data_IF_789905872398
#
_entry.id   IF_789905872398
#
_cell.length_a   1.000
_cell.length_b   1.000
_cell.length_c   1.000
_cell.angle_alpha   90.00
_cell.angle_beta   90.00
_cell.angle_gamma   90.00
#
_symmetry.space_group_name_H-M   'P 1'
#
loop_
_entity.id
_entity.type
_entity.pdbx_description
1 polymer ?
#
# COMPACT_ATOMS: atom_id res chain seq x y z
N UNK A 1 -43.26 -49.97 -36.83
CA UNK A 1 -44.21 -49.24 -35.48
C UNK A 1 -43.29 -49.03 -34.40
N UNK A 2 -43.84 -47.37 -33.54
CA UNK A 2 -43.16 -46.94 -33.04
C UNK A 2 -41.55 -46.91 -32.80
N UNK A 3 -40.86 -46.16 -32.73
CA UNK A 3 -40.97 -44.63 -32.47
C UNK A 3 -40.07 -44.34 -30.66
N UNK A 4 -38.94 -43.48 -30.67
CA UNK A 4 -38.02 -43.42 -30.50
C UNK A 4 -38.34 -42.42 -28.77
N UNK A 5 -37.43 -42.71 -27.93
CA UNK A 5 -37.33 -41.41 -27.50
C UNK A 5 -35.06 -41.31 -27.10
N UNK A 6 -34.77 -40.75 -27.88
CA UNK A 6 -33.21 -40.27 -27.51
C UNK A 6 -32.98 -39.22 -25.67
N UNK A 7 -32.44 -40.32 -25.03
CA UNK A 7 -32.38 -39.12 -23.14
C UNK A 7 -31.56 -39.65 -22.95
N UNK A 8 -30.52 -40.57 -23.62
CA UNK A 8 -28.94 -40.83 -22.81
C UNK A 8 -27.94 -39.25 -22.91
N UNK A 9 -28.08 -38.27 -24.18
CA UNK A 9 -27.26 -37.22 -24.78
C UNK A 9 -27.20 -35.79 -24.06
N UNK A 10 -28.58 -35.83 -22.66
CA UNK A 10 -28.58 -34.57 -22.15
C UNK A 10 -28.04 -34.54 -20.57
N UNK A 11 -27.72 -35.69 -20.23
CA UNK A 11 -26.95 -35.88 -18.79
C UNK A 11 -25.91 -35.51 -18.84
N UNK A 12 -24.85 -36.01 -19.85
CA UNK A 12 -23.19 -35.71 -20.26
C UNK A 12 -23.07 -34.20 -20.74
N UNK A 13 -23.98 -33.59 -21.33
CA UNK A 13 -23.73 -32.34 -21.73
C UNK A 13 -24.15 -31.48 -20.46
N UNK A 14 -25.15 -31.96 -19.49
CA UNK A 14 -25.27 -31.34 -18.26
C UNK A 14 -23.85 -31.39 -17.24
N UNK A 15 -23.28 -32.64 -17.18
CA UNK A 15 -22.02 -33.06 -16.62
C UNK A 15 -20.73 -31.92 -17.05
N UNK A 16 -20.67 -31.93 -18.07
CA UNK A 16 -19.90 -31.24 -19.24
C UNK A 16 -20.21 -29.42 -18.74
N UNK A 17 -20.99 -29.07 -18.55
CA UNK A 17 -20.93 -27.70 -17.94
C UNK A 17 -20.91 -27.45 -16.99
N UNK A 18 -20.99 -28.54 -15.94
CA UNK A 18 -21.13 -28.64 -14.81
C UNK A 18 -19.24 -28.45 -14.58
N UNK A 19 -18.71 -29.64 -14.81
CA UNK A 19 -17.17 -29.23 -15.07
C UNK A 19 -16.63 -28.07 -15.38
N UNK A 20 -17.02 -27.60 -16.57
CA UNK A 20 -16.53 -26.39 -17.09
C UNK A 20 -16.87 -25.19 -16.42
N UNK A 21 -18.05 -25.17 -15.35
CA UNK A 21 -17.91 -24.19 -14.73
C UNK A 21 -17.59 -24.66 -13.48
N UNK A 22 -16.92 -25.55 -12.77
CA UNK A 22 -16.45 -25.84 -11.81
C UNK A 22 -14.52 -25.48 -12.23
N UNK A 23 -14.27 -25.71 -12.97
CA UNK A 23 -12.61 -25.61 -13.19
C UNK A 23 -12.90 -23.67 -14.05
N UNK A 24 -13.83 -22.90 -14.70
CA UNK A 24 -13.65 -21.68 -14.71
C UNK A 24 -13.78 -21.03 -13.23
N UNK A 25 -14.41 -21.77 -12.40
CA UNK A 25 -14.14 -21.12 -10.98
C UNK A 25 -13.12 -20.66 -10.30
N UNK A 26 -12.39 -22.32 -10.45
CA UNK A 26 -11.22 -22.78 -9.71
C UNK A 26 -10.12 -21.57 -10.27
N UNK A 27 -10.35 -21.42 -11.74
CA UNK A 27 -9.17 -20.68 -12.16
C UNK A 27 -9.45 -18.81 -11.95
N UNK A 28 -10.46 -19.14 -12.35
CA UNK A 28 -11.05 -17.31 -11.34
C UNK A 28 -10.36 -17.30 -10.03
N UNK A 29 -10.18 -18.29 -9.27
CA UNK A 29 -10.14 -17.96 -7.86
C UNK A 29 -8.92 -18.11 -7.83
N UNK A 30 -7.77 -18.69 -8.38
CA UNK A 30 -6.23 -18.83 -8.61
C UNK A 30 -5.71 -17.84 -9.09
N UNK A 31 -6.55 -17.23 -10.09
CA UNK A 31 -5.90 -15.89 -10.66
C UNK A 31 -6.45 -14.93 -9.89
N UNK A 32 -7.52 -14.40 -8.93
CA UNK A 32 -7.45 -13.55 -8.01
C UNK A 32 -6.21 -13.63 -6.84
N UNK A 33 -5.91 -15.10 -6.59
CA UNK A 33 -5.18 -15.39 -5.36
C UNK A 33 -4.02 -14.77 -5.78
N UNK A 34 -3.66 -15.40 -7.16
CA UNK A 34 -2.13 -15.02 -8.02
C UNK A 34 -1.76 -13.16 -7.69
N UNK A 35 -3.28 -12.65 -8.04
CA UNK A 35 -3.02 -10.80 -8.04
C UNK A 35 -2.72 -10.47 -6.80
N UNK A 36 -3.07 -10.65 -5.56
CA UNK A 36 -3.12 -10.33 -4.41
C UNK A 36 -1.79 -10.66 -3.92
N UNK A 37 -1.47 -11.79 -4.38
CA UNK A 37 0.03 -11.78 -4.09
C UNK A 37 1.11 -11.32 -4.87
N UNK A 38 1.07 -10.69 -5.38
CA UNK A 38 1.93 -9.83 -6.28
C UNK A 38 1.43 -8.85 -5.79
N UNK A 39 0.53 -8.02 -5.74
CA UNK A 39 -0.06 -6.75 -5.17
C UNK A 39 0.25 -6.91 -3.47
N UNK A 40 0.63 -7.77 -2.86
CA UNK A 40 1.24 -8.03 -1.29
C UNK A 40 2.68 -8.12 -1.53
N UNK A 41 3.27 -8.46 -2.57
CA UNK A 41 4.81 -8.54 -2.84
C UNK A 41 5.31 -7.14 -3.16
N UNK A 42 4.61 -6.87 -3.83
CA UNK A 42 4.63 -4.98 -4.32
C UNK A 42 4.94 -4.33 -3.28
N UNK A 43 4.01 -4.33 -2.67
CA UNK A 43 3.34 -3.44 -1.30
C UNK A 43 4.80 -3.75 -0.22
N UNK A 44 4.78 -4.96 0.20
CA UNK A 44 5.76 -5.31 0.95
C UNK A 44 7.42 -4.62 0.85
N UNK A 45 7.57 -5.15 -0.12
CA UNK A 45 9.14 -4.59 -1.18
C UNK A 45 9.25 -2.84 -1.18
N UNK A 46 8.13 -1.92 -1.55
CA UNK A 46 8.29 -0.93 -1.69
C UNK A 46 7.78 0.18 -0.82
N UNK A 47 6.58 -0.06 -0.17
CA UNK A 47 6.30 0.65 0.82
C UNK A 47 7.23 1.01 1.71
N UNK A 48 8.38 0.55 2.72
CA UNK A 48 8.58 1.30 3.04
C UNK A 48 9.86 2.09 2.92
N UNK A 49 10.85 1.74 1.46
CA UNK A 49 11.30 2.71 0.74
C UNK A 49 10.71 3.88 0.36
N UNK A 50 9.34 3.94 -0.03
CA UNK A 50 8.22 5.47 -0.36
C UNK A 50 8.26 5.85 1.17
N UNK A 51 7.71 5.21 2.01
CA UNK A 51 7.91 5.59 3.32
C UNK A 51 9.00 6.06 4.56
N UNK A 52 9.83 5.76 3.61
CA UNK A 52 11.14 6.36 4.34
C UNK A 52 11.60 8.32 3.45
N UNK A 53 11.46 7.96 2.46
CA UNK A 53 11.34 9.34 1.40
C UNK A 53 10.32 9.99 2.12
N UNK A 54 9.39 10.13 2.20
CA UNK A 54 7.97 10.73 2.79
C UNK A 54 8.40 11.02 4.14
N UNK A 55 9.08 10.62 5.11
CA UNK A 55 9.37 11.10 6.09
C UNK A 55 10.71 11.74 6.11
N UNK A 56 11.77 11.30 5.02
CA UNK A 56 12.75 12.12 4.83
C UNK A 56 12.49 14.01 4.77
N UNK A 57 11.15 13.30 3.47
CA UNK A 57 11.16 14.93 2.84
C UNK A 57 10.27 15.53 3.65
N UNK A 58 9.29 15.57 4.93
CA UNK A 58 9.12 16.49 5.79
C UNK A 58 9.46 16.91 6.33
N UNK A 59 10.71 16.00 6.89
CA UNK A 59 11.89 16.72 7.46
C UNK A 59 12.67 17.99 7.02
N UNK A 60 12.97 17.55 5.74
CA UNK A 60 13.76 18.45 5.21
C UNK A 60 13.09 19.80 5.20
N UNK A 61 11.31 19.47 4.69
CA UNK A 61 10.42 20.86 4.51
C UNK A 61 10.16 21.53 5.66
N UNK A 62 10.23 20.80 7.07
CA UNK A 62 10.00 21.52 8.14
C UNK A 62 11.00 22.43 8.65
N UNK A 63 10.11 23.57 9.69
CA UNK A 63 10.87 24.82 9.80
C UNK A 63 11.27 24.05 11.54
N UNK A 64 10.82 23.11 12.07
CA UNK A 64 11.45 22.66 13.27
C UNK A 64 12.63 22.17 13.56
N UNK A 65 13.49 22.25 14.59
CA UNK A 65 14.78 21.99 15.03
C UNK A 65 14.62 20.30 15.10
N UNK A 66 13.92 19.70 15.62
CA UNK A 66 13.72 18.85 16.06
C UNK A 66 13.29 17.55 14.95
N UNK A 67 14.01 16.13 14.74
CA UNK A 67 13.57 15.50 13.74
C UNK A 67 11.61 14.77 13.58
N UNK A 68 11.27 14.32 13.17
CA UNK A 68 9.94 13.45 12.88
C UNK A 68 10.35 12.10 12.21
N UNK A 69 9.81 11.79 13.16
CA UNK A 69 9.52 9.95 12.86
C UNK A 69 8.47 9.36 12.37
N UNK A 70 8.64 7.97 11.89
CA UNK A 70 7.38 7.37 11.80
C UNK A 70 6.72 7.27 13.13
N UNK A 71 5.68 7.47 13.58
CA UNK A 71 4.85 6.42 14.57
C UNK A 71 3.81 5.60 13.74
N UNK A 72 2.85 5.48 13.39
CA UNK A 72 2.16 4.65 12.58
C UNK A 72 1.49 4.80 10.93
N UNK A 73 1.85 3.89 10.50
CA UNK A 73 1.28 4.66 8.77
C UNK A 73 -0.50 3.69 9.47
N UNK A 74 -1.48 4.84 8.98
CA UNK A 74 -3.04 5.06 9.44
C UNK A 74 -3.68 4.25 8.40
N UNK A 75 -3.08 4.43 6.53
CA UNK A 75 -3.76 4.00 5.61
C UNK A 75 -2.53 4.08 4.70
N UNK A 76 -2.38 2.38 3.86
CA UNK A 76 -1.56 3.23 2.39
C UNK A 76 -2.41 1.85 1.60
N UNK A 77 -2.94 2.32 -0.06
CA UNK A 77 -2.67 1.58 -0.98
C UNK A 77 -1.95 2.11 -1.94
N UNK A 78 -1.62 1.45 -3.33
CA UNK A 78 -1.17 1.64 -4.30
C UNK A 78 -1.77 1.78 -5.52
N UNK A 79 -1.31 2.27 -6.46
CA UNK A 79 -1.72 2.54 -8.09
C UNK A 79 -1.09 2.26 -8.85
N UNK A 80 -1.15 1.57 -10.35
CA UNK A 80 -0.17 1.34 -11.16
C UNK A 80 -0.70 2.40 -12.06
N UNK A 81 0.02 3.12 -12.82
CA UNK A 81 0.27 4.33 -13.33
C UNK A 81 1.22 4.58 -14.63
N UNK A 82 1.00 4.34 -15.77
CA UNK A 82 1.66 3.47 -17.04
C UNK A 82 2.98 2.60 -16.20
N UNK A 83 4.11 3.37 -16.61
CA UNK A 83 5.32 2.73 -15.59
C UNK A 83 5.73 2.97 -14.58
N UNK A 84 4.56 3.50 -13.65
CA UNK A 84 5.01 4.08 -12.34
C UNK A 84 4.19 3.39 -11.33
N UNK A 85 4.27 3.09 -10.16
CA UNK A 85 3.96 2.89 -8.65
C UNK A 85 3.67 4.35 -8.12
N UNK A 86 2.44 4.34 -7.69
CA UNK A 86 1.94 5.57 -7.38
C UNK A 86 1.46 5.18 -5.20
N UNK A 87 2.59 5.17 -5.10
CA UNK A 87 1.45 5.25 -3.13
C UNK A 87 0.88 6.31 -2.83
N UNK A 88 -0.19 5.95 -2.17
CA UNK A 88 -1.10 7.03 -0.84
C UNK A 88 -1.37 6.40 0.16
N UNK A 89 -0.45 7.23 1.00
CA UNK A 89 -0.32 6.56 2.12
C UNK A 89 -0.75 8.25 3.33
N UNK A 90 -1.52 7.37 4.72
CA UNK A 90 -1.65 8.43 5.64
C UNK A 90 -0.60 7.94 6.47
N UNK A 91 0.00 8.75 6.97
CA UNK A 91 1.14 8.55 8.14
C UNK A 91 0.90 9.41 9.64
N UNK A 92 1.42 8.82 10.60
CA UNK A 92 1.41 9.89 11.97
C UNK A 92 2.91 9.81 11.85
N UNK A 93 3.55 11.21 12.09
CA UNK A 93 4.64 11.51 12.55
C UNK A 93 4.45 12.14 13.63
N UNK A 94 5.35 11.84 14.48
CA UNK A 94 5.81 12.48 15.84
C UNK A 94 7.18 12.60 15.76
N UNK A 95 7.36 13.99 16.22
CA UNK A 95 8.07 14.56 16.85
C UNK A 95 9.26 13.61 17.81
N UNK A 96 10.57 13.98 17.43
CA UNK A 96 11.78 12.97 18.26
C UNK A 96 12.18 14.15 19.09
N UNK A 97 13.34 13.96 20.16
CA UNK A 97 14.33 14.59 20.86
C UNK A 97 15.27 14.84 20.33
N UNK A 98 15.40 14.26 18.96
CA UNK A 98 17.18 14.07 18.36
C UNK A 98 16.49 15.79 17.10
N UNK A 99 17.83 16.43 17.11
CA UNK A 99 17.92 17.15 15.92
C UNK A 99 17.77 16.52 14.58
N UNK A 100 17.30 17.66 13.63
CA UNK A 100 17.34 17.40 12.39
C UNK A 100 18.14 16.79 11.14
N UNK A 101 19.75 16.74 11.71
CA UNK A 101 20.50 16.77 11.32
C UNK A 101 21.59 15.75 12.06
N UNK A 102 21.00 15.19 12.96
CA UNK A 102 21.87 14.07 13.99
C UNK A 102 21.47 12.82 13.04
N UNK A 103 22.99 11.67 12.79
CA UNK A 103 22.68 10.30 12.77
C UNK A 103 21.25 9.85 13.61
N UNK A 104 21.07 8.61 12.49
CA UNK A 104 19.61 7.48 13.23
C UNK A 104 18.89 8.17 13.81
N UNK A 105 18.47 9.57 13.35
CA UNK A 105 17.12 9.55 13.66
C UNK A 105 15.84 8.44 13.80
N UNK A 106 15.88 7.35 13.01
CA UNK A 106 14.82 6.10 13.51
C UNK A 106 14.59 5.42 14.41
N UNK A 107 16.02 5.36 15.34
CA UNK A 107 16.54 4.52 16.42
C UNK A 107 15.88 5.87 17.22
N UNK A 108 15.88 7.27 17.67
CA UNK A 108 15.31 8.24 17.90
C UNK A 108 14.03 7.95 19.19
N UNK A 109 13.95 8.64 20.07
CA UNK A 109 12.93 8.82 20.90
C UNK A 109 12.14 9.41 20.68
N UNK A 110 10.63 9.23 20.65
CA UNK A 110 9.82 10.47 21.12
C UNK A 110 9.88 10.84 22.03
N UNK A 111 9.36 12.94 21.92
CA UNK A 111 9.27 13.49 22.70
C UNK A 111 8.14 13.09 23.29
N UNK A 112 8.12 13.20 24.44
CA UNK A 112 7.00 13.54 25.55
C UNK A 112 6.44 14.35 26.41
N UNK A 113 5.36 14.94 25.13
CA UNK A 113 4.93 16.33 25.63
C UNK A 113 3.26 16.38 25.06
N UNK A 114 2.45 17.14 25.91
CA UNK A 114 0.87 17.38 25.75
C UNK A 114 1.32 18.28 24.46
N UNK A 115 1.86 19.45 24.05
CA UNK A 115 2.36 19.94 22.88
C UNK A 115 1.63 19.79 21.77
N UNK A 116 0.47 20.29 20.94
CA UNK A 116 -0.20 19.95 19.91
C UNK A 116 0.67 19.90 18.94
N UNK A 117 2.10 20.74 18.38
CA UNK A 117 2.99 19.89 17.58
C UNK A 117 3.99 19.31 17.80
N UNK A 118 3.58 18.42 18.47
CA UNK A 118 4.28 17.10 18.45
C UNK A 118 4.13 15.95 17.99
N UNK A 119 3.11 15.99 17.24
CA UNK A 119 2.50 14.90 16.43
C UNK A 119 1.58 15.78 14.52
N UNK A 120 1.40 15.03 13.50
CA UNK A 120 1.24 15.39 12.53
C UNK A 120 0.73 14.21 11.73
N UNK A 121 -0.49 14.20 11.78
CA UNK A 121 -1.11 13.42 10.62
C UNK A 121 -0.71 13.91 9.12
N UNK A 122 -0.29 12.95 8.46
CA UNK A 122 0.12 13.69 7.41
C UNK A 122 -0.36 12.44 5.97
N UNK A 123 -0.48 13.25 4.68
CA UNK A 123 -1.61 12.30 3.53
C UNK A 123 -0.32 12.41 2.84
N UNK A 124 0.83 11.62 2.05
CA UNK A 124 1.20 11.60 1.17
C UNK A 124 0.57 11.01 -0.13
N UNK A 125 1.26 11.36 -1.63
CA UNK A 125 1.05 11.16 -2.97
C UNK A 125 2.41 10.79 -3.45
N UNK A 126 3.27 9.63 -3.58
CA UNK A 126 4.08 9.25 -4.02
C UNK A 126 4.58 8.65 -5.32
N UNK A 127 4.91 9.21 -6.59
CA UNK A 127 4.98 8.22 -7.50
C UNK A 127 6.82 7.58 -7.40
N UNK A 128 6.89 6.35 -7.44
CA UNK A 128 8.37 5.55 -7.62
C UNK A 128 8.39 4.95 -8.62
N UNK A 129 9.59 4.72 -9.35
CA UNK A 129 9.87 3.88 -10.26
C UNK A 129 10.57 2.33 -9.50
N UNK A 130 10.31 1.61 -8.98
CA UNK A 130 11.10 0.32 -8.47
C UNK A 130 11.88 0.25 -8.55
N UNK A 131 12.22 -0.26 -10.05
CA UNK A 131 13.83 -0.83 -10.77
C UNK A 131 14.68 0.30 -10.95
N UNK A 132 14.65 1.75 -10.83
CA UNK A 132 15.74 2.68 -10.93
C UNK A 132 15.33 3.76 -9.52
N UNK A 133 14.77 3.28 -8.19
CA UNK A 133 14.91 3.65 -6.88
C UNK A 133 14.56 5.30 -7.21
N UNK A 134 13.52 5.95 -8.19
CA UNK A 134 13.06 7.03 -7.99
C UNK A 134 11.57 7.39 -7.62
N UNK A 135 12.23 7.95 -6.56
CA UNK A 135 10.82 8.52 -5.78
C UNK A 135 10.48 10.36 -6.44
N UNK A 136 8.79 10.46 -6.15
CA UNK A 136 8.80 11.50 -6.66
C UNK A 136 7.33 12.03 -6.48
N UNK A 137 7.21 13.23 -4.95
CA UNK A 137 6.46 13.87 -4.17
C UNK A 137 5.62 14.26 -5.24
N UNK A 138 3.78 13.97 -5.22
CA UNK A 138 2.96 14.55 -6.29
C UNK A 138 1.94 15.15 -5.23
N UNK A 139 2.17 14.67 -3.91
CA UNK A 139 0.92 15.04 -2.99
C UNK A 139 1.57 15.63 -1.97
N UNK A 140 1.39 16.34 -1.02
CA UNK A 140 1.29 16.23 0.80
C UNK A 140 0.81 17.64 1.21
N UNK A 141 -0.27 16.94 2.59
CA UNK A 141 -0.87 17.40 2.99
C UNK A 141 -0.82 17.13 4.79
N UNK A 142 -0.58 18.07 5.50
CA UNK A 142 -0.07 17.54 6.69
C UNK A 142 -1.19 18.48 7.82
N UNK A 143 -1.85 17.55 9.14
CA UNK A 143 -2.77 18.66 9.88
C UNK A 143 -2.27 18.12 11.32
N UNK A 144 -1.92 19.24 12.04
CA UNK A 144 -1.81 19.04 13.92
C UNK A 144 -2.47 18.29 14.35
N UNK A 145 -1.52 16.78 15.30
CA UNK A 145 -2.83 15.92 15.86
C UNK A 145 -2.88 15.89 17.58
N UNK A 146 -3.73 15.47 17.56
CA UNK A 146 -3.86 15.60 19.02
C UNK A 146 -3.75 13.80 19.49
N UNK A 147 -2.59 13.34 20.04
CA UNK A 147 -2.78 11.95 20.61
C UNK A 147 -1.98 11.78 21.94
#
# INVERSE_FOLDING_TARGET
>A
MLGLPWKGGLSWALLLLLLGSQILLIYAWHFHEQRDCDEHNVMARYLPATVEFAVHTFNQQSKDYYAYRLGHILNSWKEQVESKTVFSMELLLGRTRCGKFEDDIDNCHFQESTELNNTFTCFFTISTRPWMTQFSLLNKTCLEGFH
#
